data_IF_828350809416
#
_entry.id   IF_828350809416
#
_cell.length_a   1.000
_cell.length_b   1.000
_cell.length_c   1.000
_cell.angle_alpha   90.00
_cell.angle_beta   90.00
_cell.angle_gamma   90.00
#
_symmetry.space_group_name_H-M   'P 1'
#
loop_
_entity.id
_entity.type
_entity.pdbx_description
1 polymer ?
#
# COMPACT_ATOMS: atom_id res chain seq x y z
N UNK A 1 -23.65 -2.91 -12.49
CA UNK A 1 -22.33 -2.71 -12.99
C UNK A 1 -21.43 -3.86 -12.61
N UNK A 2 -20.78 -4.41 -13.83
CA UNK A 2 -19.77 -5.21 -13.78
C UNK A 2 -18.50 -4.44 -13.60
N UNK A 3 -17.90 -5.71 -12.07
CA UNK A 3 -16.49 -4.91 -11.52
C UNK A 3 -15.57 -5.12 -12.82
N UNK A 4 -14.57 -3.58 -12.47
CA UNK A 4 -13.14 -4.15 -13.47
C UNK A 4 -12.30 -5.17 -12.79
N UNK A 5 -11.62 -5.33 -13.61
CA UNK A 5 -10.40 -6.20 -13.48
C UNK A 5 -9.47 -5.35 -12.19
N UNK A 6 -9.06 -4.36 -12.02
CA UNK A 6 -8.90 -3.53 -11.14
C UNK A 6 -9.67 -3.53 -10.01
N UNK A 7 -10.85 -3.67 -9.68
CA UNK A 7 -11.54 -4.16 -8.70
C UNK A 7 -11.34 -5.05 -8.21
N UNK A 8 -11.42 -6.61 -8.77
CA UNK A 8 -11.11 -7.48 -8.33
C UNK A 8 -9.93 -7.74 -7.77
N UNK A 9 -8.62 -7.19 -7.77
CA UNK A 9 -7.57 -7.20 -7.53
C UNK A 9 -7.41 -6.36 -6.64
N UNK A 10 -8.07 -5.18 -5.68
CA UNK A 10 -8.51 -4.70 -5.08
C UNK A 10 -9.14 -5.43 -3.89
N UNK A 11 -10.11 -6.05 -4.25
CA UNK A 11 -11.18 -6.68 -3.59
C UNK A 11 -9.96 -8.01 -3.12
N UNK A 12 -9.59 -8.99 -3.46
CA UNK A 12 -8.45 -10.29 -3.44
C UNK A 12 -7.23 -9.81 -2.29
N UNK A 13 -7.09 -8.48 -2.51
CA UNK A 13 -5.97 -8.18 -2.21
C UNK A 13 -6.38 -8.04 -0.23
N UNK A 14 -7.30 -7.19 -0.21
CA UNK A 14 -8.01 -6.49 0.71
C UNK A 14 -8.69 -8.11 1.46
N UNK A 15 -9.01 -8.78 0.94
CA UNK A 15 -9.75 -10.28 1.73
C UNK A 15 -8.15 -11.31 1.89
N UNK A 16 -7.09 -11.15 1.33
CA UNK A 16 -6.09 -11.93 1.82
C UNK A 16 -5.42 -11.40 2.92
N UNK A 17 -5.45 -10.02 3.20
CA UNK A 17 -4.77 -9.24 4.31
C UNK A 17 -5.88 -9.56 5.31
N UNK A 18 -6.77 -9.54 5.39
CA UNK A 18 -7.79 -9.76 6.25
C UNK A 18 -7.87 -11.33 6.77
N UNK A 19 -8.01 -12.39 6.12
CA UNK A 19 -7.25 -13.53 5.97
C UNK A 19 -6.62 -13.65 6.84
N UNK A 20 -5.34 -13.50 6.65
CA UNK A 20 -4.16 -13.25 7.32
C UNK A 20 -3.54 -12.93 8.60
N UNK A 21 -4.38 -11.91 8.84
CA UNK A 21 -4.54 -10.85 9.91
C UNK A 21 -5.90 -11.97 11.55
N UNK A 22 -6.79 -12.14 10.57
CA UNK A 22 -7.11 -13.10 12.28
C UNK A 22 -6.57 -14.99 11.94
N UNK A 23 -6.14 -15.06 10.74
CA UNK A 23 -5.44 -16.72 11.02
C UNK A 23 -4.28 -16.14 11.62
N UNK A 24 -3.18 -15.46 11.68
CA UNK A 24 -1.76 -15.51 12.45
C UNK A 24 -1.91 -15.88 13.10
N UNK A 25 -0.74 -16.11 14.28
CA UNK A 25 -0.42 -16.63 15.44
C UNK A 25 -0.21 -15.13 16.05
N UNK A 26 -0.14 -15.16 17.50
CA UNK A 26 -0.21 -13.82 18.02
C UNK A 26 1.01 -13.24 17.72
N UNK A 27 1.44 -12.07 17.69
CA UNK A 27 2.74 -11.21 17.44
C UNK A 27 3.21 -11.42 16.03
N UNK A 28 2.97 -12.01 15.23
CA UNK A 28 2.74 -12.45 13.95
C UNK A 28 1.93 -11.34 12.99
N UNK A 29 0.89 -10.58 13.07
CA UNK A 29 -0.02 -9.46 12.39
C UNK A 29 1.50 -8.32 11.13
N UNK A 30 0.46 -8.36 10.40
CA UNK A 30 1.65 -7.37 9.19
C UNK A 30 1.57 -6.39 9.86
N UNK A 31 0.64 -5.74 11.07
CA UNK A 31 1.57 -4.77 11.37
C UNK A 31 2.38 -4.96 12.14
N UNK A 32 2.50 -5.92 13.03
CA UNK A 32 3.44 -6.40 14.00
C UNK A 32 5.17 -6.32 13.37
N UNK A 33 4.88 -7.19 11.65
CA UNK A 33 6.09 -7.35 11.60
C UNK A 33 6.09 -5.99 10.80
N UNK A 34 5.52 -5.40 10.50
CA UNK A 34 5.61 -4.08 9.80
C UNK A 34 6.98 -2.95 11.08
N UNK A 35 6.00 -3.01 12.39
CA UNK A 35 7.09 -2.25 13.44
C UNK A 35 8.63 -3.18 13.29
N UNK A 36 8.51 -4.25 13.36
CA UNK A 36 10.11 -5.27 13.39
C UNK A 36 10.66 -4.83 13.02
N UNK A 37 10.57 -4.62 11.65
CA UNK A 37 11.03 -4.63 10.73
C UNK A 37 11.74 -2.70 10.17
N UNK A 38 10.77 -1.93 10.61
CA UNK A 38 11.32 -0.89 11.52
C UNK A 38 11.98 -0.32 12.02
N UNK A 39 12.12 -1.45 13.08
CA UNK A 39 13.11 -1.05 14.24
C UNK A 39 14.58 -1.27 13.42
N UNK A 40 14.79 -2.06 12.52
CA UNK A 40 16.05 -2.67 11.77
C UNK A 40 16.65 -1.59 10.53
N UNK A 41 15.45 -1.62 10.08
CA UNK A 41 15.40 -0.66 8.75
C UNK A 41 14.45 0.81 7.93
N UNK A 42 14.21 1.58 9.79
CA UNK A 42 13.49 2.46 9.76
C UNK A 42 13.39 3.44 8.35
N UNK A 43 14.15 3.91 7.52
CA UNK A 43 14.29 4.60 6.34
C UNK A 43 13.59 3.87 5.51
N UNK A 44 14.13 2.74 5.04
CA UNK A 44 13.42 2.03 4.26
C UNK A 44 12.17 1.70 4.19
N UNK A 45 11.67 0.95 5.44
CA UNK A 45 10.23 0.88 5.61
C UNK A 45 9.30 2.12 5.77
N UNK A 46 9.93 3.60 6.46
CA UNK A 46 9.12 4.49 6.01
C UNK A 46 9.37 5.23 4.79
N UNK A 47 10.14 5.05 3.88
CA UNK A 47 10.12 5.04 2.70
C UNK A 47 8.68 4.56 1.52
N UNK A 48 9.24 3.76 1.67
CA UNK A 48 8.40 2.45 1.10
C UNK A 48 6.84 2.84 1.18
N UNK A 49 6.26 3.21 2.75
CA UNK A 49 4.97 2.90 3.27
C UNK A 49 4.65 4.46 2.94
N UNK A 50 5.55 5.60 2.73
CA UNK A 50 5.52 6.59 2.60
C UNK A 50 5.41 7.01 0.96
N UNK A 51 5.67 6.81 0.27
CA UNK A 51 5.85 6.37 -1.30
C UNK A 51 4.05 5.76 -1.85
N UNK A 52 3.64 4.49 -0.85
CA UNK A 52 2.44 4.19 -1.43
C UNK A 52 1.55 4.59 -0.60
N UNK A 53 1.59 5.27 0.48
CA UNK A 53 0.59 6.17 0.97
C UNK A 53 0.20 7.16 0.08
N UNK A 54 1.08 8.13 -0.12
CA UNK A 54 0.76 9.64 -1.50
C UNK A 54 0.21 8.88 -2.08
N UNK A 55 0.96 7.84 -3.30
CA UNK A 55 0.14 7.07 -4.15
C UNK A 55 -1.00 7.15 -4.64
N UNK A 56 -1.86 6.47 -2.94
CA UNK A 56 -3.24 6.34 -2.89
C UNK A 56 -4.24 7.18 -2.30
N UNK A 57 -3.09 8.00 -1.44
CA UNK A 57 -4.13 9.42 -0.87
C UNK A 57 -4.44 10.43 -2.33
N UNK A 58 -2.82 10.71 -3.10
CA UNK A 58 -3.49 11.66 -4.00
C UNK A 58 -4.61 11.14 -4.51
N UNK A 59 -4.94 10.05 -5.27
CA UNK A 59 -5.59 9.66 -5.60
C UNK A 59 -7.43 9.58 -5.08
N UNK A 60 -7.29 9.66 -4.08
CA UNK A 60 -8.75 9.53 -2.96
C UNK A 60 -8.85 11.54 -2.87
N UNK A 61 -8.31 12.28 -3.76
CA UNK A 61 -7.97 14.03 -3.84
C UNK A 61 -7.51 14.51 -2.35
N UNK A 62 -7.15 13.70 -1.11
CA UNK A 62 -6.74 14.03 -0.24
C UNK A 62 -5.65 15.16 -0.07
N UNK A 63 -5.05 14.53 -1.03
CA UNK A 63 -3.50 15.44 -1.39
C UNK A 63 -3.69 15.45 -2.93
N UNK A 64 -4.84 16.51 -2.98
CA UNK A 64 -4.81 16.89 -4.51
C UNK A 64 -3.75 17.91 -4.62
N UNK A 65 -3.04 18.98 -3.72
CA UNK A 65 -1.87 19.60 -4.11
C UNK A 65 -0.85 19.09 -4.43
N UNK A 66 -0.32 17.54 -4.51
CA UNK A 66 0.84 17.13 -4.55
C UNK A 66 0.49 16.68 -6.58
N UNK A 67 1.41 17.06 -7.16
CA UNK A 67 2.06 17.22 -8.78
C UNK A 67 1.95 15.55 -9.14
N UNK A 68 1.81 15.23 -10.34
CA UNK A 68 1.94 14.02 -11.05
C UNK A 68 3.02 13.21 -10.97
N UNK A 69 4.06 14.52 -10.79
CA UNK A 69 5.12 14.17 -11.43
C UNK A 69 5.87 13.66 -10.15
N UNK A 70 5.28 13.88 -9.16
CA UNK A 70 5.92 13.17 -7.43
C UNK A 70 5.66 11.77 -7.37
N UNK A 71 4.20 11.64 -8.28
CA UNK A 71 4.07 9.78 -8.84
C UNK A 71 4.79 9.24 -8.95
N UNK A 72 6.00 8.45 -7.95
CA UNK A 72 6.85 7.91 -8.84
C UNK A 72 6.38 6.47 -8.89
N UNK A 73 5.13 5.92 -8.58
CA UNK A 73 4.51 4.12 -8.68
C UNK A 73 3.55 4.56 -10.37
N UNK A 74 2.68 5.92 -10.73
CA UNK A 74 2.20 6.33 -11.76
C UNK A 74 3.38 6.56 -12.84
N UNK A 75 4.86 7.20 -12.46
CA UNK A 75 5.71 7.37 -13.37
C UNK A 75 5.96 5.95 -13.62
N UNK A 76 6.64 4.90 -13.26
CA UNK A 76 6.91 3.84 -12.74
C UNK A 76 6.45 2.79 -14.18
N UNK A 77 4.83 3.00 -14.09
CA UNK A 77 4.06 2.14 -14.48
C UNK A 77 3.53 3.06 -16.28
N UNK A 78 4.01 4.26 -16.31
CA UNK A 78 4.05 4.98 -17.66
C UNK A 78 5.63 4.59 -18.31
N UNK A 79 6.48 3.53 -17.91
CA UNK A 79 7.19 3.42 -18.56
C UNK A 79 7.27 1.91 -19.27
N UNK A 80 6.75 1.24 -19.17
CA UNK A 80 5.99 0.26 -19.63
C UNK A 80 4.88 0.00 -21.26
#
# INVERSE_FOLDING_TARGET
MALHPSDWAWITMAAGIVAYEIACPPGELLSDATTRYGQSHMFLSSAVIGVVAVHLLRTTGLLRFIPEQLDLIHLLASLK
#
